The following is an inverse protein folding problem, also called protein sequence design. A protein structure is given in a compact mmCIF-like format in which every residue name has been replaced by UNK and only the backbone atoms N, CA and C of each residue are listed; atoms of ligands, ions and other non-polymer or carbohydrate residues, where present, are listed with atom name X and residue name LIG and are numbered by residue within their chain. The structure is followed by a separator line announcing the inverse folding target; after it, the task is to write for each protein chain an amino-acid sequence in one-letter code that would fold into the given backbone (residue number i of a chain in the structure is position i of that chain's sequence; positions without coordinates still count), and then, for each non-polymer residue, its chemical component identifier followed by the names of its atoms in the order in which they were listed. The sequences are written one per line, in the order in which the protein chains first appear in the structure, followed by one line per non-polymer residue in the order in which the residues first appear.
data_IF_226112867983
#
_entry.id   IF_226112867983
#
_cell.length_a   1.000
_cell.length_b   1.000
_cell.length_c   1.000
_cell.angle_alpha   90.00
_cell.angle_beta   90.00
_cell.angle_gamma   90.00
#
_symmetry.space_group_name_H-M   'P 1'
#
loop_
_entity.id
_entity.type
_entity.pdbx_description
1 polymer ?
#
# COMPACT_ATOMS: atom_id res chain seq x y z
N UNK A 1 2.20 11.86 -13.18
CA UNK A 1 1.77 10.53 -14.08
C UNK A 1 3.13 9.18 -14.23
N UNK A 2 3.95 9.35 -13.33
CA UNK A 2 5.53 8.50 -13.60
C UNK A 2 5.21 7.25 -13.90
N UNK A 3 3.85 6.82 -13.25
CA UNK A 3 3.54 4.64 -13.70
C UNK A 3 3.26 5.07 -15.07
N UNK A 4 2.74 5.69 -15.37
CA UNK A 4 2.17 5.65 -16.90
C UNK A 4 2.64 6.00 -17.94
N UNK A 5 3.97 6.57 -17.54
CA UNK A 5 5.29 6.97 -17.81
C UNK A 5 6.28 5.79 -18.58
N UNK A 6 6.27 5.14 -17.13
CA UNK A 6 7.39 3.96 -17.14
C UNK A 6 6.43 2.79 -17.55
N UNK A 7 5.31 2.67 -18.54
CA UNK A 7 4.17 1.65 -18.95
C UNK A 7 3.67 1.02 -18.04
N UNK A 8 3.40 1.18 -16.81
CA UNK A 8 2.44 0.35 -16.13
C UNK A 8 0.97 0.80 -16.12
N UNK A 9 0.46 -0.36 -16.33
CA UNK A 9 -1.34 -0.41 -16.11
C UNK A 9 -1.83 0.13 -14.78
N UNK A 10 -1.99 1.58 -14.66
CA UNK A 10 -2.05 2.09 -13.60
C UNK A 10 -4.14 2.49 -12.82
N UNK A 11 -3.71 1.80 -12.06
CA UNK A 11 -5.27 2.16 -11.14
C UNK A 11 -5.33 3.14 -9.79
N UNK A 12 -5.46 4.24 -9.75
CA UNK A 12 -5.65 5.26 -8.78
C UNK A 12 -7.00 4.52 -8.00
N UNK A 13 -6.42 4.96 -6.70
CA UNK A 13 -7.32 4.11 -5.54
C UNK A 13 -7.58 5.40 -4.24
N UNK A 14 -9.06 5.67 -3.96
CA UNK A 14 -8.74 6.42 -2.74
C UNK A 14 -10.19 5.94 -1.89
N UNK A 15 -10.57 7.07 -0.52
CA UNK A 15 -11.69 7.19 -0.08
C UNK A 15 -13.02 6.33 -0.37
N UNK A 16 -13.11 6.61 -1.83
CA UNK A 16 -14.67 6.43 -2.36
C UNK A 16 -14.62 5.11 -2.91
N UNK A 17 -13.18 4.34 -3.12
CA UNK A 17 -13.31 3.37 -4.23
C UNK A 17 -13.70 1.63 -3.36
N UNK A 18 -14.82 1.16 -3.86
CA UNK A 18 -15.47 0.51 -3.90
C UNK A 18 -14.70 -0.89 -3.80
N UNK A 19 -14.74 -1.77 -2.73
CA UNK A 19 -13.75 -3.11 -2.46
C UNK A 19 -12.33 -2.57 -2.94
N UNK A 20 -11.78 -2.02 -1.99
CA UNK A 20 -10.43 -1.46 -2.09
C UNK A 20 -9.41 -2.89 -2.48
N UNK A 21 -10.07 -3.67 -1.31
CA UNK A 21 -9.03 -5.49 -1.13
C UNK A 21 -8.72 -5.50 -2.27
N UNK A 22 -9.83 -5.71 -3.31
CA UNK A 22 -9.55 -6.79 -4.84
C UNK A 22 -8.88 -5.80 -5.75
N UNK A 23 -8.75 -4.41 -5.53
CA UNK A 23 -7.03 -3.67 -6.45
C UNK A 23 -6.15 -3.79 -5.81
N UNK A 24 -6.06 -4.18 -4.70
CA UNK A 24 -4.90 -4.21 -3.75
C UNK A 24 -3.78 -5.79 -3.56
N UNK A 25 -5.34 -6.45 -3.96
CA UNK A 25 -4.86 -8.31 -4.70
C UNK A 25 -4.37 -8.38 -5.77
N UNK A 26 -4.53 -7.31 -6.35
CA UNK A 26 -4.15 -7.76 -8.15
C UNK A 26 -3.04 -6.67 -8.18
N UNK A 27 -2.67 -6.01 -7.85
CA UNK A 27 -1.51 -5.22 -7.79
C UNK A 27 -0.11 -5.86 -7.80
N UNK A 28 0.54 -5.75 -9.06
CA UNK A 28 2.10 -6.24 -8.78
C UNK A 28 3.03 -5.20 -8.04
N UNK A 29 2.45 -3.94 -8.32
CA UNK A 29 2.82 -2.72 -7.81
C UNK A 29 2.16 -1.81 -6.57
N UNK A 30 2.03 -1.56 -5.75
CA UNK A 30 1.59 -0.97 -4.89
C UNK A 30 2.18 0.17 -4.25
N UNK A 31 1.42 1.37 -4.40
CA UNK A 31 1.73 2.57 -3.73
C UNK A 31 1.10 3.20 -2.85
N UNK A 32 1.42 3.25 -1.95
CA UNK A 32 0.31 3.61 -0.41
C UNK A 32 0.81 5.11 0.13
N UNK A 33 0.05 5.71 -0.36
CA UNK A 33 0.00 7.30 0.43
C UNK A 33 -1.22 7.72 0.77
N UNK A 34 -1.90 7.12 2.05
CA UNK A 34 -2.95 7.79 2.62
C UNK A 34 -3.14 7.99 3.85
N UNK A 35 -1.57 7.98 4.47
CA UNK A 35 -1.47 8.98 5.51
C UNK A 35 -2.35 7.86 6.88
N UNK A 36 -2.52 7.24 6.98
CA UNK A 36 -2.84 5.81 8.36
C UNK A 36 -2.34 4.90 8.60
N UNK A 37 -1.96 5.19 9.79
CA UNK A 37 -1.03 4.16 10.06
C UNK A 37 -1.49 2.55 10.09
N UNK A 38 -1.19 1.83 9.79
CA UNK A 38 -1.32 0.67 8.96
C UNK A 38 -2.60 0.43 9.02
N UNK A 39 -3.13 1.30 7.51
CA UNK A 39 -3.89 0.93 6.90
C UNK A 39 -4.57 -0.02 6.05
N UNK A 40 -3.36 -0.46 5.43
CA UNK A 40 -3.55 -1.35 4.50
C UNK A 40 -2.73 -3.07 5.39
N UNK A 41 -3.24 -4.21 5.42
CA UNK A 41 -3.13 -5.30 5.92
C UNK A 41 -2.04 -6.15 5.37
N UNK A 42 -1.59 -6.76 5.72
CA UNK A 42 -0.46 -7.60 4.85
C UNK A 42 -0.68 -8.36 4.13
N UNK A 43 -2.17 -9.44 4.53
CA UNK A 43 -2.77 -10.35 3.72
C UNK A 43 -3.50 -9.62 2.71
N UNK A 44 -3.29 -8.60 2.69
CA UNK A 44 -3.99 -8.27 0.93
C UNK A 44 -3.34 -8.07 0.02
N UNK A 45 -2.01 -8.12 0.21
CA UNK A 45 -1.05 -7.80 -0.86
C UNK A 45 -0.13 -8.76 -1.20
N UNK A 46 -0.30 -8.68 -2.39
CA UNK A 46 -0.21 -10.01 -3.50
C UNK A 46 1.12 -10.68 -3.45
N UNK A 47 1.51 -11.90 -3.60
CA UNK A 47 2.67 -12.49 -3.50
C UNK A 47 3.42 -12.36 -4.23
N UNK A 48 4.64 -12.05 -4.25
CA UNK A 48 6.30 -11.01 -4.55
C UNK A 48 5.84 -9.55 -5.28
N UNK A 49 4.81 -9.05 -4.33
CA UNK A 49 4.15 -7.58 -4.77
C UNK A 49 5.48 -6.66 -4.81
N UNK A 50 5.54 -5.64 -5.48
CA UNK A 50 6.78 -4.59 -4.96
C UNK A 50 5.74 -3.62 -4.26
N UNK A 51 6.40 -3.20 -3.19
CA UNK A 51 5.05 -2.51 -2.03
C UNK A 51 6.30 -1.13 -1.90
N UNK A 52 5.81 0.00 -2.23
CA UNK A 52 6.01 1.20 -1.27
C UNK A 52 4.92 2.07 -0.54
N UNK A 53 5.57 2.29 0.70
CA UNK A 53 4.86 2.34 1.74
C UNK A 53 5.33 4.47 1.49
N UNK A 54 4.69 5.49 1.16
CA UNK A 54 4.66 6.50 1.37
C UNK A 54 4.88 7.32 2.97
N UNK A 55 4.07 6.29 3.91
CA UNK A 55 3.09 6.38 5.12
C UNK A 55 4.42 6.90 6.05
N UNK A 56 4.29 8.22 6.63
CA UNK A 56 5.20 8.59 7.60
C UNK A 56 4.23 8.89 8.89
N UNK A 57 3.73 8.10 9.12
CA UNK A 57 2.64 8.14 10.65
C UNK A 57 3.01 8.07 11.91
N UNK A 58 3.31 9.03 12.66
CA UNK A 58 3.64 9.00 14.06
C UNK A 58 2.43 8.84 14.95
N UNK A 59 2.93 8.16 15.49
CA UNK A 59 2.28 7.15 16.86
C UNK A 59 2.62 7.54 18.29
N UNK A 60 1.32 7.71 19.46
CA UNK A 60 1.67 8.28 20.31
C UNK A 60 2.53 8.09 21.24
N UNK A 61 3.33 6.47 21.09
CA UNK A 61 4.54 5.99 21.78
C UNK A 61 5.85 7.14 21.31
N UNK A 62 5.89 7.13 20.15
CA UNK A 62 6.97 8.08 19.23
C UNK A 62 7.60 7.05 17.70
N UNK A 63 7.05 6.21 17.65
CA UNK A 63 7.60 5.39 16.86
C UNK A 63 6.91 6.26 15.43
N UNK A 64 7.35 5.93 14.34
CA UNK A 64 7.19 6.29 12.93
C UNK A 64 6.63 4.85 11.99
N UNK A 65 5.37 4.61 12.50
CA UNK A 65 5.01 3.82 11.40
C UNK A 65 4.45 3.33 9.98
N UNK A 66 4.43 3.25 8.79
CA UNK A 66 3.83 3.43 7.51
C UNK A 66 2.30 3.06 7.41
N UNK A 67 1.93 3.42 6.05
CA UNK A 67 0.97 2.77 5.72
C UNK A 67 0.25 1.51 5.90
N UNK A 68 1.25 0.67 5.73
CA UNK A 68 0.71 -0.50 5.46
C UNK A 68 1.29 -1.42 7.01
N UNK A 69 1.31 -2.79 6.85
CA UNK A 69 1.60 -3.21 8.45
C UNK A 69 2.74 -4.19 7.86
N UNK A 70 3.77 -3.26 8.25
CA UNK A 70 5.39 -4.10 7.46
C UNK A 70 5.30 -5.21 7.66
N UNK A 71 5.65 -5.76 8.95
CA UNK A 71 6.10 -7.23 9.14
C UNK A 71 5.22 -8.46 8.42
N UNK A 72 3.64 -8.05 8.01
CA UNK A 72 2.72 -9.27 7.52
C UNK A 72 3.10 -8.78 5.74
N UNK A 73 3.34 -7.50 5.37
CA UNK A 73 3.83 -7.23 4.58
C UNK A 73 5.07 -7.98 3.93
N UNK A 74 6.01 -7.97 4.41
CA UNK A 74 7.54 -8.60 4.30
C UNK A 74 7.55 -9.64 4.25
N UNK A 75 6.72 -10.83 4.86
CA UNK A 75 6.83 -12.08 4.18
C UNK A 75 6.08 -12.57 3.47
N UNK A 76 5.29 -11.86 2.43
CA UNK A 76 4.16 -11.53 0.95
C UNK A 76 5.21 -11.24 0.04
N UNK A 77 5.64 -9.93 -0.11
CA UNK A 77 6.56 -9.29 -1.03
C UNK A 77 7.34 -10.01 -1.78
#
# INVERSE_FOLDING_TARGET
MELLLAGCTTTVTHRFTKDLRHHVEHADLLIVAVGKPGFIPGEWIKEGAIVIDVGINRLENGKVVGDVVFDEAAARA
#
